data_IF_366860931929
#
_entry.id   IF_366860931929
#
_cell.length_a   1.000
_cell.length_b   1.000
_cell.length_c   1.000
_cell.angle_alpha   90.00
_cell.angle_beta   90.00
_cell.angle_gamma   90.00
#
_symmetry.space_group_name_H-M   'P 1'
#
loop_
_entity.id
_entity.type
_entity.pdbx_description
1 polymer ?
#
# COMPACT_ATOMS: atom_id res chain seq x y z
N UNK A 1 -9.76 -4.86 0.17
CA UNK A 1 -8.22 -5.18 1.08
C UNK A 1 -8.21 -4.38 1.80
N UNK A 2 -8.21 -4.85 3.06
CA UNK A 2 -8.94 -3.52 4.52
C UNK A 2 -7.10 -3.50 5.11
N UNK A 3 -7.45 -2.18 5.76
CA UNK A 3 -6.80 -2.02 6.79
C UNK A 3 -4.85 -1.62 7.30
N UNK A 4 -4.45 -1.28 6.34
CA UNK A 4 -2.88 -1.15 6.48
C UNK A 4 -3.01 -0.67 7.84
N UNK A 5 -2.42 -1.75 8.82
CA UNK A 5 -1.28 -1.07 10.16
C UNK A 5 -2.70 -1.21 11.45
N UNK A 6 -4.24 -1.00 10.80
CA UNK A 6 -4.44 -1.21 12.22
C UNK A 6 -4.27 -1.45 13.00
N UNK A 7 -4.01 -2.81 13.65
CA UNK A 7 -3.65 -3.51 14.88
C UNK A 7 -2.69 -2.79 15.36
N UNK A 8 -1.43 -2.45 14.76
CA UNK A 8 -0.45 -1.84 15.19
C UNK A 8 -0.45 -0.26 16.00
N UNK A 9 -1.82 0.84 15.02
CA UNK A 9 -2.07 1.44 15.37
C UNK A 9 -3.23 1.47 16.93
N UNK A 10 -3.71 0.38 17.01
CA UNK A 10 -4.53 0.19 17.94
C UNK A 10 -3.34 0.12 19.33
N UNK A 11 -2.56 -0.69 18.96
CA UNK A 11 -1.66 -0.88 19.99
C UNK A 11 -0.72 0.14 20.24
N UNK A 12 -0.27 1.05 19.14
CA UNK A 12 0.29 2.41 20.02
C UNK A 12 -0.90 3.26 20.53
N UNK A 13 -2.12 3.60 20.08
CA UNK A 13 -2.86 3.91 20.85
C UNK A 13 -3.37 3.68 21.86
N UNK A 14 -2.98 2.45 22.38
CA UNK A 14 -3.62 2.32 23.37
C UNK A 14 -2.25 2.46 24.61
N UNK A 15 -0.88 2.46 23.91
CA UNK A 15 -0.03 2.53 25.29
C UNK A 15 -0.12 4.00 25.29
N UNK A 16 -0.53 4.77 24.49
CA UNK A 16 -0.28 6.07 24.35
C UNK A 16 -1.68 6.51 25.43
N UNK A 17 -2.36 5.98 25.65
CA UNK A 17 -3.93 6.19 26.54
C UNK A 17 -3.23 5.75 28.14
N UNK A 18 -2.32 4.71 28.41
CA UNK A 18 -1.46 4.69 29.42
C UNK A 18 -0.88 4.98 30.67
N UNK A 19 0.13 5.98 29.12
CA UNK A 19 1.36 6.74 29.40
C UNK A 19 0.88 8.25 28.89
N UNK A 20 -0.13 8.56 29.65
CA UNK A 20 -0.88 10.12 29.51
C UNK A 20 -0.40 11.15 27.93
N UNK A 21 -0.60 9.98 27.19
CA UNK A 21 -0.15 10.15 25.47
C UNK A 21 1.51 10.56 25.36
N UNK A 22 2.49 10.50 26.64
CA UNK A 22 3.77 10.55 26.50
C UNK A 22 4.33 9.72 25.42
N UNK A 23 5.01 9.96 24.30
CA UNK A 23 5.48 9.24 23.28
C UNK A 23 6.52 8.73 23.27
N UNK A 24 7.46 9.02 24.64
CA UNK A 24 8.54 8.52 24.61
C UNK A 24 8.49 7.43 25.17
N UNK A 25 7.56 7.23 25.83
CA UNK A 25 7.00 5.96 27.09
C UNK A 25 6.70 4.58 25.95
N UNK A 26 6.04 5.22 24.47
CA UNK A 26 5.72 4.04 23.98
C UNK A 26 6.24 3.88 22.20
N UNK A 27 7.64 4.30 22.22
CA UNK A 27 8.69 4.15 21.51
C UNK A 27 8.49 2.99 20.53
N UNK A 28 8.90 2.15 21.28
CA UNK A 28 8.55 0.87 20.77
C UNK A 28 7.22 0.69 19.76
N UNK A 29 6.11 0.84 20.34
CA UNK A 29 4.66 0.22 20.04
C UNK A 29 4.67 1.32 18.62
N UNK A 30 5.61 2.80 18.70
CA UNK A 30 5.74 3.47 17.49
C UNK A 30 6.46 3.29 16.24
N UNK A 31 7.77 2.58 16.68
CA UNK A 31 8.41 2.11 15.91
C UNK A 31 7.68 1.05 14.79
N UNK A 32 7.05 0.30 15.20
CA UNK A 32 6.18 -0.77 14.98
C UNK A 32 5.29 -0.09 14.45
N UNK A 33 4.70 0.61 14.50
CA UNK A 33 3.40 0.93 13.66
C UNK A 33 3.96 1.82 12.38
N UNK A 34 5.34 2.61 12.50
CA UNK A 34 5.64 3.47 11.31
C UNK A 34 6.41 2.47 10.07
N UNK A 35 6.92 1.54 10.96
CA UNK A 35 7.84 0.63 9.77
C UNK A 35 6.58 -0.34 9.11
N UNK A 36 5.40 -0.54 9.69
CA UNK A 36 4.04 -0.88 9.17
C UNK A 36 3.80 -0.20 8.04
N UNK A 37 3.62 1.48 8.46
CA UNK A 37 3.16 2.44 7.54
C UNK A 37 4.14 2.37 6.47
N UNK A 38 5.31 2.29 6.45
CA UNK A 38 6.64 2.76 5.44
C UNK A 38 6.01 1.15 4.43
N UNK A 39 5.79 0.22 5.22
CA UNK A 39 5.94 -1.06 4.13
C UNK A 39 4.62 -0.84 3.80
N UNK A 40 3.36 -0.16 3.78
CA UNK A 40 2.18 -0.09 3.24
C UNK A 40 2.15 1.24 2.19
N UNK A 41 2.95 1.90 2.50
CA UNK A 41 3.02 3.34 1.81
C UNK A 41 4.28 2.84 0.22
N UNK A 42 4.93 1.82 0.92
CA UNK A 42 5.96 1.56 -0.05
C UNK A 42 5.14 0.48 -1.58
N UNK A 43 3.99 -0.41 -0.96
CA UNK A 43 3.25 -1.58 -2.03
C UNK A 43 2.31 -0.28 -2.34
N UNK A 44 1.59 0.66 -1.75
CA UNK A 44 0.81 1.60 -2.38
C UNK A 44 1.66 2.39 -3.51
N UNK A 45 2.43 2.91 -3.50
CA UNK A 45 3.74 3.33 -4.34
C UNK A 45 3.61 2.57 -5.71
N UNK A 46 4.04 1.12 -5.29
CA UNK A 46 4.23 0.29 -6.36
C UNK A 46 3.63 -0.66 -7.03
N UNK A 47 2.34 -0.30 -6.33
CA UNK A 47 0.66 -0.57 -7.04
C UNK A 47 0.48 0.61 -7.55
N UNK A 48 1.35 2.01 -8.28
CA UNK A 48 -0.02 3.02 -8.34
C UNK A 48 1.26 2.89 -9.39
N UNK A 49 2.93 2.86 -9.62
CA UNK A 49 3.32 2.94 -10.64
C UNK A 49 3.33 1.61 -11.70
N UNK A 50 2.77 0.33 -11.09
CA UNK A 50 2.43 -0.81 -11.93
C UNK A 50 1.31 -0.58 -12.52
N UNK A 51 -0.10 0.41 -11.65
CA UNK A 51 -0.95 0.58 -12.37
C UNK A 51 -0.93 1.93 -14.19
N UNK A 52 -0.05 2.91 -13.49
CA UNK A 52 0.36 3.80 -14.48
C UNK A 52 1.43 3.24 -15.87
N UNK A 53 1.40 1.88 -15.84
CA UNK A 53 2.27 1.44 -16.89
C UNK A 53 1.67 1.22 -18.05
N UNK A 54 1.50 1.77 -19.10
CA UNK A 54 0.12 1.12 -20.11
C UNK A 54 1.07 0.02 -20.67
N UNK A 55 2.05 -0.63 -20.87
CA UNK A 55 2.71 -1.84 -21.11
C UNK A 55 2.21 -3.13 -19.91
N UNK A 56 2.05 -3.89 -19.45
CA UNK A 56 1.74 -4.95 -18.30
C UNK A 56 3.19 -5.51 -18.54
N UNK A 57 3.29 -6.10 -17.63
CA UNK A 57 4.55 -7.09 -17.17
C UNK A 57 4.17 -8.18 -17.96
N UNK A 58 4.56 -9.03 -18.92
CA UNK A 58 4.44 -10.31 -19.38
C UNK A 58 3.60 -11.16 -18.30
N UNK A 59 2.61 -11.75 -18.55
CA UNK A 59 2.49 -12.93 -17.85
C UNK A 59 1.54 -12.64 -16.82
N UNK A 60 0.89 -11.08 -16.88
CA UNK A 60 0.14 -10.50 -15.72
C UNK A 60 -1.35 -10.99 -15.85
N UNK A 61 -1.51 -11.59 -14.72
CA UNK A 61 -3.44 -12.09 -14.86
C UNK A 61 -4.32 -11.29 -14.98
N UNK A 62 -4.03 -9.64 -13.85
CA UNK A 62 -4.71 -8.65 -14.26
C UNK A 62 -4.17 -7.55 -14.71
N UNK A 63 -5.39 -6.99 -16.13
CA UNK A 63 -5.28 -5.51 -16.68
C UNK A 63 -5.67 -4.50 -16.75
N UNK A 64 -5.16 -3.43 -16.28
CA UNK A 64 -5.89 -2.33 -16.66
C UNK A 64 -6.83 -1.81 -17.29
N UNK A 65 -7.87 -1.59 -17.71
CA UNK A 65 -8.35 -0.87 -18.55
C UNK A 65 -7.61 -0.29 -19.88
N UNK A 66 -6.62 0.58 -19.26
CA UNK A 66 -5.80 1.23 -20.21
C UNK A 66 -4.73 0.48 -20.89
N UNK A 67 -4.09 -0.51 -20.04
CA UNK A 67 -3.09 -1.58 -20.54
C UNK A 67 -3.88 -2.92 -21.89
N UNK A 68 -5.61 -2.68 -21.30
CA UNK A 68 -6.02 -3.92 -22.30
C UNK A 68 -6.31 -2.82 -23.63
N UNK A 69 -6.57 -1.03 -23.74
CA UNK A 69 -7.29 -0.25 -24.56
C UNK A 69 -5.68 -0.49 -25.64
N UNK A 70 -4.29 0.24 -24.73
CA UNK A 70 -3.43 -0.02 -25.29
C UNK A 70 -2.81 -1.17 -26.35
N UNK A 71 -2.95 -2.62 -26.26
CA UNK A 71 -3.26 -3.16 -26.69
C UNK A 71 -4.08 -3.85 -27.93
N UNK A 72 -5.33 -3.00 -27.81
CA UNK A 72 -6.62 -3.33 -28.60
C UNK A 72 -6.11 -2.67 -29.85
N UNK A 73 -5.48 -1.12 -29.72
CA UNK A 73 -4.94 -0.14 -30.62
C UNK A 73 -3.91 -0.67 -31.40
N UNK A 74 -3.15 -1.56 -30.93
CA UNK A 74 -1.93 -1.44 -31.64
C UNK A 74 -2.36 -2.94 -32.73
N UNK A 75 -2.90 -4.06 -31.88
CA UNK A 75 -3.37 -5.00 -32.75
C UNK A 75 -5.31 -4.94 -33.02
N UNK A 76 -5.64 -3.94 -33.57
CA UNK A 76 -7.08 -4.10 -34.34
C UNK A 76 -7.55 -5.48 -34.33
N UNK A 77 -8.52 -5.98 -34.31
CA UNK A 77 -9.60 -7.02 -34.42
C UNK A 77 -10.08 -6.38 -35.81
N UNK A 78 -9.61 -6.90 -37.15
CA UNK A 78 -10.28 -6.76 -38.70
C UNK A 78 -11.57 -7.12 -38.60
#
# INVERSE_FOLDING_TARGET
>A
MEKGCVQELSVFLTCLKEHDFENSSCSKELLSFKTCNDRYEKMARELKISRDKLVPEPYAKVLTHQQVTHFLKQYPIR
#
